data_IF_230246971261
#
_entry.id   IF_230246971261
#
_cell.length_a   1.000
_cell.length_b   1.000
_cell.length_c   1.000
_cell.angle_alpha   90.00
_cell.angle_beta   90.00
_cell.angle_gamma   90.00
#
_symmetry.space_group_name_H-M   'P 1'
#
loop_
_entity.id
_entity.type
_entity.pdbx_description
1 polymer ?
#
# COMPACT_ATOMS: atom_id res chain seq x y z
N UNK A 1 -16.59 42.43 -11.95
CA UNK A 1 -15.80 42.14 -12.03
C UNK A 1 -16.07 41.50 -12.09
N UNK A 2 -15.61 41.62 -11.73
CA UNK A 2 -15.63 40.88 -11.80
C UNK A 2 -15.40 40.48 -11.43
N UNK A 3 -14.46 40.38 -11.26
CA UNK A 3 -14.78 39.89 -11.52
C UNK A 3 -14.89 38.94 -10.94
N UNK A 4 -14.69 38.91 -10.89
CA UNK A 4 -14.71 37.93 -10.76
C UNK A 4 -14.78 37.26 -10.67
N UNK A 5 -14.69 37.27 -10.52
CA UNK A 5 -14.54 36.85 -10.64
C UNK A 5 -14.58 35.84 -9.76
N UNK A 6 -14.50 35.97 -10.26
CA UNK A 6 -14.39 35.46 -9.83
C UNK A 6 -13.71 34.23 -9.64
N UNK A 7 -14.53 34.13 -9.31
CA UNK A 7 -14.36 33.46 -8.90
C UNK A 7 -14.35 32.75 -8.65
N UNK A 8 -14.22 32.87 -9.03
CA UNK A 8 -14.46 32.48 -8.75
C UNK A 8 -14.30 31.51 -8.47
N UNK A 9 -14.40 31.49 -8.31
CA UNK A 9 -14.04 30.73 -8.67
C UNK A 9 -14.25 30.42 -7.52
N UNK A 10 -14.42 29.99 -7.78
CA UNK A 10 -14.54 29.97 -7.78
C UNK A 10 -14.03 29.05 -7.57
N UNK A 11 -14.63 29.34 -7.65
CA UNK A 11 -14.96 28.62 -7.19
C UNK A 11 -14.94 27.73 -6.73
N UNK A 12 -15.31 27.86 -7.05
CA UNK A 12 -15.47 27.37 -7.12
C UNK A 12 -15.78 27.11 -7.00
N UNK A 13 -15.58 26.81 -6.18
CA UNK A 13 -16.17 26.27 -6.10
C UNK A 13 -16.32 25.87 -5.88
N UNK A 14 -16.55 25.68 -5.88
CA UNK A 14 -17.25 25.24 -5.19
C UNK A 14 -17.40 24.77 -5.10
N UNK A 15 -17.60 24.92 -4.86
CA UNK A 15 -18.34 24.02 -3.98
C UNK A 15 -18.61 23.69 -4.22
N UNK A 16 -19.04 23.94 -3.96
CA UNK A 16 -19.38 23.12 -3.44
C UNK A 16 -19.72 22.77 -2.95
N UNK A 17 -19.77 22.51 -3.12
CA UNK A 17 -19.93 22.20 -2.71
C UNK A 17 -20.06 21.49 -1.86
N UNK A 18 -20.67 21.14 -2.20
CA UNK A 18 -20.70 20.58 -1.51
C UNK A 18 -20.80 19.67 -1.43
N UNK A 19 -21.35 19.85 -1.16
CA UNK A 19 -20.90 19.30 -0.63
C UNK A 19 -20.73 18.71 -0.55
N UNK A 20 -21.02 18.49 0.01
CA UNK A 20 -20.58 17.79 -0.32
C UNK A 20 -20.90 16.99 0.07
N UNK A 21 -21.32 16.67 0.17
CA UNK A 21 -20.84 15.98 0.32
C UNK A 21 -20.47 15.79 0.51
N UNK A 22 -20.72 15.66 0.33
CA UNK A 22 -20.07 15.06 0.36
C UNK A 22 -19.47 14.78 0.57
N UNK A 23 -19.66 14.12 1.24
CA UNK A 23 -19.22 13.87 1.50
C UNK A 23 -18.10 14.00 0.67
N UNK A 24 -17.67 14.00 1.24
CA UNK A 24 -16.13 13.90 0.23
C UNK A 24 -15.83 12.85 0.62
N UNK A 25 -15.06 11.92 0.21
CA UNK A 25 -14.30 10.85 0.22
C UNK A 25 -12.87 11.15 0.22
N UNK A 26 -11.90 10.82 0.97
CA UNK A 26 -10.30 10.84 0.94
C UNK A 26 -10.09 10.06 -0.43
N UNK A 27 -9.24 10.62 -1.33
CA UNK A 27 -8.51 10.45 -1.95
C UNK A 27 -7.11 9.79 -1.88
N UNK A 28 -6.97 8.60 -1.46
CA UNK A 28 -5.58 8.02 -1.23
C UNK A 28 -4.63 7.74 -2.52
N UNK A 29 -3.81 8.34 -2.68
CA UNK A 29 -2.37 8.12 -3.52
C UNK A 29 -1.77 7.07 -3.14
N UNK A 30 -1.49 5.90 -4.18
CA UNK A 30 -0.44 4.98 -3.73
C UNK A 30 0.73 5.32 -4.33
N UNK A 31 2.12 4.99 -4.28
CA UNK A 31 3.25 5.21 -4.50
C UNK A 31 3.19 3.84 -5.19
N UNK A 32 3.57 3.61 -6.39
CA UNK A 32 3.67 2.32 -6.90
C UNK A 32 5.18 1.55 -6.45
N UNK A 33 5.51 0.36 -6.41
CA UNK A 33 6.51 0.32 -6.15
C UNK A 33 6.98 -1.54 -5.60
N UNK A 34 8.44 -2.16 -6.12
CA UNK A 34 8.40 -3.52 -6.07
C UNK A 34 8.64 -3.87 -5.07
N UNK A 35 8.46 -5.24 -4.14
CA UNK A 35 9.25 -5.44 -3.28
C UNK A 35 10.76 -5.47 -2.64
N UNK A 36 11.27 -5.61 -4.28
CA UNK A 36 12.70 -5.94 -4.60
C UNK A 36 13.17 -4.27 -3.73
N UNK A 37 12.77 -3.32 -4.55
CA UNK A 37 13.09 -1.93 -4.63
C UNK A 37 13.04 -1.30 -2.58
N UNK A 38 11.34 -2.20 -2.57
CA UNK A 38 11.72 -1.79 -0.33
C UNK A 38 12.88 -2.72 0.19
N UNK A 39 13.17 -3.97 -0.38
CA UNK A 39 14.05 -4.22 0.47
C UNK A 39 15.36 -3.65 -0.04
N UNK A 40 15.72 -3.36 -0.99
CA UNK A 40 17.10 -3.21 -1.35
C UNK A 40 17.33 -1.39 -0.56
N UNK A 41 16.22 -0.48 -0.42
CA UNK A 41 16.20 0.94 0.51
C UNK A 41 16.37 0.30 1.91
N UNK A 42 15.77 -0.75 2.38
CA UNK A 42 16.28 -1.23 3.59
C UNK A 42 17.48 -1.72 4.14
N UNK A 43 18.26 -2.51 3.47
CA UNK A 43 19.53 -2.98 3.08
C UNK A 43 20.36 -1.90 3.43
N UNK A 44 19.98 -0.83 2.24
CA UNK A 44 20.44 0.33 2.29
C UNK A 44 21.04 1.14 3.16
N UNK A 45 19.82 1.57 4.16
CA UNK A 45 19.70 2.43 5.00
C UNK A 45 18.20 1.95 5.83
N UNK A 46 18.14 0.88 7.20
CA UNK A 46 16.90 1.17 7.50
C UNK A 46 16.07 2.40 8.27
N UNK A 47 17.01 2.85 8.67
CA UNK A 47 16.42 4.19 9.68
C UNK A 47 15.56 5.11 8.17
N UNK A 48 16.18 5.41 7.13
CA UNK A 48 16.26 6.10 5.85
C UNK A 48 14.92 5.27 4.95
N UNK A 49 14.81 4.08 4.94
CA UNK A 49 13.61 3.30 4.56
C UNK A 49 12.44 3.69 5.28
N UNK A 50 12.79 3.40 7.65
CA UNK A 50 11.73 3.87 8.09
C UNK A 50 10.66 5.14 8.02
N UNK A 51 12.28 6.40 7.67
CA UNK A 51 11.56 7.27 7.22
C UNK A 51 10.48 7.52 6.16
N UNK A 52 10.96 7.06 5.01
CA UNK A 52 10.74 6.83 4.11
C UNK A 52 9.06 6.50 3.47
N UNK A 53 8.78 5.05 4.52
CA UNK A 53 7.63 4.36 3.97
C UNK A 53 6.82 3.97 5.24
N UNK A 54 7.27 4.25 6.54
CA UNK A 54 6.44 4.04 7.35
C UNK A 54 4.80 4.73 7.47
N UNK A 55 3.61 3.93 7.70
CA UNK A 55 2.56 5.20 7.35
C UNK A 55 2.53 5.18 6.15
N UNK A 56 2.88 5.08 5.19
CA UNK A 56 2.59 5.32 3.74
C UNK A 56 1.93 4.34 3.18
N UNK A 57 0.96 4.83 2.01
CA UNK A 57 -0.07 4.58 1.18
C UNK A 57 1.06 3.78 0.09
N UNK A 58 1.26 2.21 0.16
CA UNK A 58 1.86 2.30 -1.40
C UNK A 58 1.02 1.16 -2.04
N UNK A 59 1.63 1.31 -3.32
CA UNK A 59 0.84 -0.16 -4.18
C UNK A 59 2.45 -0.87 -4.43
N UNK A 60 2.17 -2.20 -3.58
CA UNK A 60 3.52 -3.05 -4.08
C UNK A 60 3.44 -3.88 -4.58
N UNK A 61 4.15 -4.62 -5.52
CA UNK A 61 4.38 -5.94 -6.56
C UNK A 61 5.51 -6.54 -6.06
N UNK A 62 5.20 -7.48 -5.98
CA UNK A 62 6.15 -8.84 -5.49
C UNK A 62 5.45 -10.18 -5.49
N UNK A 63 6.46 -11.16 -5.65
CA UNK A 63 6.29 -12.64 -4.98
C UNK A 63 5.36 -13.17 -4.01
N UNK A 64 4.27 -13.74 -4.41
CA UNK A 64 3.78 -14.22 -3.06
C UNK A 64 4.64 -15.47 -2.81
N UNK A 65 5.59 -15.41 -1.60
CA UNK A 65 6.23 -16.13 -1.12
C UNK A 65 5.57 -17.38 0.20
N UNK A 66 4.75 -16.87 0.83
CA UNK A 66 3.87 -17.38 2.11
C UNK A 66 2.46 -17.16 2.40
N UNK A 67 1.63 -17.97 2.64
CA UNK A 67 0.54 -17.71 3.16
C UNK A 67 0.40 -18.22 4.32
N UNK A 68 -0.01 -17.28 5.74
CA UNK A 68 -0.43 -18.14 7.04
C UNK A 68 -1.56 -18.56 6.72
N UNK A 69 -1.59 -20.04 6.96
CA UNK A 69 -2.66 -21.09 7.36
C UNK A 69 -3.89 -20.81 8.31
N UNK A 70 -3.69 -19.72 9.10
CA UNK A 70 -4.69 -19.16 9.63
C UNK A 70 -5.58 -18.23 8.90
N UNK A 71 -4.59 -17.69 7.72
CA UNK A 71 -5.46 -16.48 6.99
C UNK A 71 -5.27 -14.86 7.66
N UNK A 72 -4.50 -15.13 8.39
CA UNK A 72 -3.85 -13.70 9.22
C UNK A 72 -2.63 -12.48 7.85
N UNK A 73 -2.20 -13.76 7.16
CA UNK A 73 -1.42 -12.79 7.08
C UNK A 73 -0.74 -13.63 5.88
N UNK A 74 -0.33 -12.36 4.32
CA UNK A 74 0.77 -12.83 3.38
C UNK A 74 1.95 -12.46 3.54
N UNK A 75 2.71 -12.93 2.88
CA UNK A 75 4.21 -13.01 2.50
C UNK A 75 4.59 -11.76 0.78
N UNK A 76 5.01 -11.49 0.38
CA UNK A 76 5.01 -10.59 -0.57
C UNK A 76 7.05 -10.59 -0.79
N UNK A 77 7.58 -11.02 -1.43
CA UNK A 77 9.21 -10.97 -1.58
C UNK A 77 9.36 -11.17 -3.04
N UNK A 78 10.74 -10.59 -2.92
CA UNK A 78 11.34 -10.34 -4.07
C UNK A 78 11.64 -11.48 -5.01
N UNK A 79 11.95 -11.27 -6.27
CA UNK A 79 12.71 -12.15 -6.68
C UNK A 79 14.21 -13.00 -6.84
N UNK A 80 15.24 -12.91 -5.56
CA UNK A 80 16.38 -12.93 -5.64
C UNK A 80 16.55 -13.91 -4.75
N UNK A 81 17.35 -15.12 -4.61
CA UNK A 81 17.44 -16.27 -3.97
C UNK A 81 17.47 -16.39 -2.46
N UNK A 82 18.55 -15.50 -2.24
CA UNK A 82 18.73 -14.95 -0.61
C UNK A 82 17.62 -13.70 -0.31
N UNK A 83 16.50 -13.82 -0.20
CA UNK A 83 15.64 -12.70 -0.42
C UNK A 83 15.82 -12.91 1.53
N UNK A 84 15.88 -12.07 2.58
CA UNK A 84 15.90 -12.04 3.81
C UNK A 84 15.00 -11.34 4.21
N UNK A 85 14.30 -9.94 3.63
CA UNK A 85 13.08 -9.29 3.72
C UNK A 85 11.92 -9.45 3.34
N UNK A 86 11.25 -8.81 3.06
CA UNK A 86 9.83 -8.68 2.00
C UNK A 86 8.88 -8.11 3.17
N UNK A 87 7.88 -8.03 2.72
CA UNK A 87 6.63 -7.17 3.38
C UNK A 87 5.23 -8.29 3.71
N UNK A 88 5.06 -8.68 4.83
CA UNK A 88 4.14 -9.03 5.60
C UNK A 88 3.14 -8.04 5.83
N UNK A 89 2.28 -8.73 4.57
CA UNK A 89 0.62 -8.12 4.13
C UNK A 89 -0.47 -9.18 5.08
N UNK A 90 -1.36 -8.28 6.47
CA UNK A 90 -2.21 -8.59 7.60
C UNK A 90 -3.16 -8.57 6.61
N UNK A 91 -4.10 -9.67 6.46
CA UNK A 91 -5.72 -9.55 6.08
C UNK A 91 -6.41 -8.73 6.74
N UNK A 92 -7.22 -7.84 6.58
CA UNK A 92 -7.95 -7.29 7.47
C UNK A 92 -9.51 -7.49 7.23
N UNK A 93 -9.92 -8.13 6.76
CA UNK A 93 -11.46 -8.31 6.35
C UNK A 93 -11.69 -10.00 5.53
N UNK A 94 -12.69 -10.68 5.91
CA UNK A 94 -13.19 -11.41 5.62
C UNK A 94 -13.15 -12.26 3.92
N UNK A 95 -13.73 -10.72 3.03
CA UNK A 95 -13.01 -10.69 1.72
C UNK A 95 -12.45 -10.44 1.52
N UNK A 96 -10.66 -10.29 1.67
CA UNK A 96 -9.64 -10.36 1.42
C UNK A 96 -9.44 -11.77 1.47
N UNK A 97 -9.87 -12.11 2.85
CA UNK A 97 -9.25 -13.69 2.77
C UNK A 97 -9.30 -14.73 1.97
N UNK A 98 -10.88 -14.20 1.32
CA UNK A 98 -11.29 -14.82 -0.08
C UNK A 98 -10.27 -15.20 -0.64
N UNK A 99 -10.06 -13.42 -0.99
CA UNK A 99 -9.18 -13.33 -2.42
C UNK A 99 -7.95 -14.03 -2.15
N UNK A 100 -7.14 -14.14 -0.46
CA UNK A 100 -5.76 -14.77 -0.38
C UNK A 100 -6.46 -16.44 -0.67
N UNK A 101 -7.01 -16.98 -0.36
CA UNK A 101 -8.00 -18.24 -0.93
C UNK A 101 -6.82 -18.74 -2.32
N UNK A 102 -7.88 -17.83 -3.24
CA UNK A 102 -7.53 -18.12 -4.99
C UNK A 102 -6.21 -17.90 -4.95
N UNK A 103 -4.82 -17.43 -4.13
CA UNK A 103 -3.91 -16.69 -4.75
C UNK A 103 -3.04 -18.39 -4.69
N UNK A 104 -1.86 -17.89 -5.23
CA UNK A 104 -0.75 -19.07 -5.62
C UNK A 104 0.49 -18.58 -5.15
N UNK A 105 1.13 -19.32 -4.63
CA UNK A 105 2.55 -19.23 -4.07
C UNK A 105 2.87 -19.45 -5.20
N UNK A 106 4.46 -18.26 -5.46
CA UNK A 106 5.32 -18.53 -6.42
C UNK A 106 4.97 -17.12 -7.55
N UNK A 107 3.64 -17.14 -7.66
CA UNK A 107 3.03 -15.81 -8.36
C UNK A 107 3.60 -14.64 -7.79
N UNK A 108 3.33 -13.71 -9.17
CA UNK A 108 3.51 -12.29 -8.80
C UNK A 108 2.26 -11.68 -8.18
N UNK A 109 2.42 -10.81 -7.74
CA UNK A 109 0.79 -10.03 -7.18
C UNK A 109 1.26 -8.34 -6.91
N UNK A 110 0.00 -7.81 -7.38
CA UNK A 110 0.13 -6.15 -6.91
C UNK A 110 -0.66 -6.06 -5.90
N UNK A 111 -0.76 -5.58 -4.63
CA UNK A 111 -1.59 -5.21 -3.65
C UNK A 111 -1.20 -3.50 -3.19
N UNK A 112 -2.38 -2.74 -2.70
CA UNK A 112 -2.35 -1.50 -1.97
C UNK A 112 -2.53 -2.01 -0.85
N UNK A 113 -1.53 -1.36 0.03
CA UNK A 113 -1.25 -1.40 1.60
C UNK A 113 -0.95 -0.30 1.98
N UNK A 114 -0.49 -0.30 3.57
CA UNK A 114 0.22 0.76 3.81
C UNK A 114 1.23 0.68 5.18
N UNK A 115 2.23 0.68 5.09
CA UNK A 115 3.16 0.64 5.80
C UNK A 115 2.74 1.00 7.22
N UNK A 116 2.97 -0.18 8.20
CA UNK A 116 2.49 -0.16 9.76
C UNK A 116 4.01 -0.50 10.07
N UNK A 117 5.09 -0.98 9.78
CA UNK A 117 6.34 -1.11 10.52
C UNK A 117 7.27 -1.42 9.31
N UNK A 118 9.01 -0.75 9.95
CA UNK A 118 9.56 -0.99 9.36
C UNK A 118 10.84 -1.87 10.19
N UNK A 119 11.51 -2.51 9.62
CA UNK A 119 12.52 -3.49 10.77
C UNK A 119 13.89 -4.26 9.80
N UNK A 120 14.57 -3.59 10.66
CA UNK A 120 15.79 -4.45 9.69
C UNK A 120 16.13 -5.42 9.84
N UNK A 121 15.62 -6.54 10.68
CA UNK A 121 15.54 -7.78 10.99
C UNK A 121 14.42 -8.45 10.21
N UNK A 122 13.10 -8.00 10.29
CA UNK A 122 11.54 -8.66 9.88
C UNK A 122 11.42 -8.33 9.02
N UNK A 123 12.01 -7.15 8.10
CA UNK A 123 11.44 -6.71 6.96
C UNK A 123 10.32 -5.61 6.86
N UNK A 124 9.46 -5.37 6.23
CA UNK A 124 8.10 -4.60 6.44
C UNK A 124 7.09 -5.16 6.55
N UNK A 125 5.81 -4.58 7.52
CA UNK A 125 4.80 -5.17 7.97
C UNK A 125 3.45 -3.84 7.32
N UNK A 126 2.44 -4.32 6.58
CA UNK A 126 1.79 -3.46 6.24
C UNK A 126 0.29 -3.76 6.12
N UNK A 127 -0.65 -3.18 6.52
CA UNK A 127 -2.62 -3.86 6.35
C UNK A 127 -2.61 -3.59 5.11
N UNK A 128 -3.36 -4.56 4.03
CA UNK A 128 -3.83 -4.71 2.89
C UNK A 128 -4.88 -3.83 3.30
N UNK A 129 -4.97 -3.02 2.00
CA UNK A 129 -6.32 -2.21 1.53
C UNK A 129 -7.28 -2.57 0.76
N UNK A 130 -6.44 -3.16 -0.50
CA UNK A 130 -7.55 -3.86 -1.76
C UNK A 130 -6.18 -4.94 -2.30
N UNK A 131 -6.43 -5.30 -3.09
CA UNK A 131 -6.04 -6.06 -4.19
C UNK A 131 -6.37 -5.33 -5.86
N UNK A 132 -5.05 -5.25 -5.73
CA UNK A 132 -5.05 -4.96 -7.53
C UNK A 132 -5.06 -5.86 -8.53
N UNK A 133 -5.06 -6.70 -8.44
CA UNK A 133 -5.18 -7.88 -9.61
C UNK A 133 -6.38 -8.76 -9.03
#
# INVERSE_FOLDING_TARGET
SSSSSTTTQKQSTSTSTKETTVQQEEVIEYTAITVEQLDDDLKDNALKATDSYKGKYLEITGRLSNIDSSGKYISLSNDEFLDVYGVQCYVKSDEQKQKVMDMKIDEHYTIRVKIKDVGEVMGYSADIIEFVD
#
